data_IF_606101093058
#
_entry.id   IF_606101093058
#
_cell.length_a   1.000
_cell.length_b   1.000
_cell.length_c   1.000
_cell.angle_alpha   90.00
_cell.angle_beta   90.00
_cell.angle_gamma   90.00
#
_symmetry.space_group_name_H-M   'P 1'
#
loop_
_entity.id
_entity.type
_entity.pdbx_description
1 polymer ?
#
# COMPACT_ATOMS: atom_id res chain seq x y z
N UNK A 1 -30.78 -44.90 19.73
CA UNK A 1 -29.44 -45.11 19.51
C UNK A 1 -28.30 -44.21 19.67
N UNK A 2 -27.36 -44.50 20.84
CA UNK A 2 -27.09 -43.86 21.66
C UNK A 2 -25.57 -43.06 20.76
N UNK A 3 -25.59 -41.47 20.69
CA UNK A 3 -24.28 -41.45 20.15
C UNK A 3 -22.66 -41.50 20.52
N UNK A 4 -21.97 -42.22 20.60
CA UNK A 4 -20.92 -42.33 21.66
C UNK A 4 -19.86 -41.07 21.20
N UNK A 5 -20.07 -40.16 20.56
CA UNK A 5 -19.12 -39.36 20.07
C UNK A 5 -19.60 -38.02 20.42
N UNK A 6 -20.42 -37.96 21.12
CA UNK A 6 -20.82 -36.37 21.75
C UNK A 6 -20.05 -36.15 22.89
N UNK A 7 -20.09 -37.46 24.12
CA UNK A 7 -19.43 -37.77 25.08
C UNK A 7 -17.84 -37.45 25.45
N UNK A 8 -16.97 -37.51 24.58
CA UNK A 8 -15.29 -37.38 24.19
C UNK A 8 -15.53 -35.45 23.69
N UNK A 9 -16.21 -35.24 23.60
CA UNK A 9 -15.94 -33.38 23.30
C UNK A 9 -16.60 -32.53 24.54
N UNK A 10 -16.99 -33.59 25.36
CA UNK A 10 -17.89 -32.71 27.16
C UNK A 10 -16.57 -32.82 27.87
N UNK A 11 -15.32 -33.13 27.65
CA UNK A 11 -14.24 -33.09 28.55
C UNK A 11 -13.05 -32.71 28.41
N UNK A 12 -13.26 -31.52 27.05
CA UNK A 12 -11.44 -30.96 26.83
C UNK A 12 -12.28 -29.86 27.11
N UNK A 13 -11.38 -28.96 28.10
CA UNK A 13 -11.82 -27.01 28.62
C UNK A 13 -11.10 -26.23 27.05
N UNK A 14 -12.37 -25.70 26.70
CA UNK A 14 -12.35 -24.96 25.42
C UNK A 14 -11.23 -23.64 25.48
N UNK A 15 -9.93 -23.62 25.78
CA UNK A 15 -8.86 -22.98 25.92
C UNK A 15 -9.53 -21.79 25.77
N UNK A 16 -10.00 -21.07 26.06
CA UNK A 16 -10.42 -19.66 25.82
C UNK A 16 -9.34 -18.50 25.68
N UNK A 17 -8.74 -18.51 24.34
CA UNK A 17 -7.61 -17.45 23.74
C UNK A 17 -7.74 -16.27 23.98
N UNK A 18 -7.43 -15.94 24.86
CA UNK A 18 -7.74 -14.57 25.50
C UNK A 18 -8.01 -13.77 24.47
N UNK A 19 -9.38 -13.46 24.59
CA UNK A 19 -9.68 -12.32 23.67
C UNK A 19 -8.62 -10.82 23.76
N UNK A 20 -8.51 -10.23 22.68
CA UNK A 20 -7.48 -8.84 23.03
C UNK A 20 -8.24 -8.02 23.38
N UNK A 21 -7.43 -7.44 24.65
CA UNK A 21 -7.79 -6.74 25.10
C UNK A 21 -8.33 -5.39 24.70
N UNK A 22 -9.21 -4.54 25.39
CA UNK A 22 -9.35 -3.28 24.79
C UNK A 22 -8.73 -2.59 24.22
N UNK A 23 -8.25 -2.33 22.74
CA UNK A 23 -6.92 -2.03 22.16
C UNK A 23 -7.69 0.15 22.60
N UNK A 24 -6.69 0.77 23.42
CA UNK A 24 -6.90 2.08 24.24
C UNK A 24 -6.44 2.41 22.79
N UNK A 25 -7.33 3.23 22.46
CA UNK A 25 -7.17 4.12 20.78
C UNK A 25 -6.87 5.27 21.84
N UNK A 26 -5.43 5.45 21.26
CA UNK A 26 -5.10 7.18 21.54
C UNK A 26 -6.17 8.06 20.96
N UNK A 27 -6.85 8.84 21.72
CA UNK A 27 -7.58 9.86 20.54
C UNK A 27 -6.98 10.28 19.29
N UNK A 28 -6.65 9.94 18.44
CA UNK A 28 -5.93 10.59 17.32
C UNK A 28 -6.28 11.79 16.84
N UNK A 29 -5.60 12.54 16.93
CA UNK A 29 -5.78 13.79 17.05
C UNK A 29 -6.48 14.28 15.48
N UNK A 30 -7.34 14.88 15.20
CA UNK A 30 -7.56 15.44 13.76
C UNK A 30 -6.40 15.96 12.64
N UNK A 31 -5.82 16.37 12.87
CA UNK A 31 -4.48 16.93 12.10
C UNK A 31 -3.68 15.41 11.82
N UNK A 32 -3.40 14.37 12.84
CA UNK A 32 -2.89 12.54 12.11
C UNK A 32 -3.71 12.18 10.84
N UNK A 33 -5.18 11.99 11.58
CA UNK A 33 -6.15 11.79 10.47
C UNK A 33 -6.25 12.71 9.12
N UNK A 34 -6.18 13.49 9.44
CA UNK A 34 -6.13 14.19 7.62
C UNK A 34 -4.89 14.00 7.15
N UNK A 35 -3.65 14.00 7.89
CA UNK A 35 -2.33 14.09 7.07
C UNK A 35 -2.18 12.56 6.30
N UNK A 36 -2.66 11.39 7.73
CA UNK A 36 -2.84 9.96 7.16
C UNK A 36 -3.60 9.61 6.07
N UNK A 37 -5.08 10.45 6.37
CA UNK A 37 -6.17 10.30 5.44
C UNK A 37 -5.53 10.81 3.50
N UNK A 38 -4.86 11.48 4.00
CA UNK A 38 -5.10 12.38 2.78
C UNK A 38 -3.66 11.85 1.58
N UNK A 39 -2.57 11.43 2.78
CA UNK A 39 -1.37 10.47 2.02
C UNK A 39 -1.47 9.23 1.35
N UNK A 40 -3.33 8.61 2.11
CA UNK A 40 -3.38 7.40 2.07
C UNK A 40 -4.61 7.30 0.50
N UNK A 41 -5.49 8.72 0.57
CA UNK A 41 -6.11 9.37 -0.62
C UNK A 41 -5.19 9.32 -2.25
N UNK A 42 -4.59 9.71 -1.92
CA UNK A 42 -3.01 10.29 -2.96
C UNK A 42 -3.37 9.03 -4.11
N UNK A 43 -2.74 7.71 -3.65
CA UNK A 43 -2.58 6.78 -4.35
C UNK A 43 -4.19 7.02 -5.15
N UNK A 44 -5.32 6.23 -5.00
CA UNK A 44 -6.43 5.96 -5.93
C UNK A 44 -6.65 7.43 -6.38
N UNK A 45 -6.54 8.77 -6.13
CA UNK A 45 -6.65 9.91 -6.21
C UNK A 45 -6.08 10.43 -8.22
N UNK A 46 -4.83 9.66 -8.07
CA UNK A 46 -3.55 9.72 -8.93
C UNK A 46 -4.10 8.47 -9.86
N UNK A 47 -4.47 7.64 -9.79
CA UNK A 47 -5.28 6.59 -10.86
C UNK A 47 -6.73 7.04 -11.44
N UNK A 48 -7.42 7.98 -10.64
CA UNK A 48 -8.82 8.70 -11.42
C UNK A 48 -7.98 9.51 -11.61
N UNK A 49 -7.09 10.48 -12.02
CA UNK A 49 -6.76 11.63 -12.41
C UNK A 49 -6.27 10.85 -14.15
N UNK A 50 -5.20 9.87 -13.88
CA UNK A 50 -5.05 8.96 -14.62
C UNK A 50 -5.78 8.93 -16.36
N UNK A 51 -6.97 8.03 -16.01
CA UNK A 51 -7.81 7.98 -17.68
C UNK A 51 -8.19 8.89 -18.27
N UNK A 52 -8.30 10.03 -17.41
CA UNK A 52 -8.95 11.33 -18.24
C UNK A 52 -7.79 11.93 -19.18
N UNK A 53 -6.24 11.55 -18.50
CA UNK A 53 -5.27 12.30 -18.89
C UNK A 53 -4.13 11.07 -19.96
N UNK A 54 -4.92 10.38 -19.93
CA UNK A 54 -4.74 9.37 -20.80
C UNK A 54 -4.24 9.81 -22.54
N UNK A 55 -5.35 10.00 -23.27
CA UNK A 55 -5.37 10.61 -24.28
C UNK A 55 -4.25 12.16 -24.67
N UNK A 56 -4.19 13.02 -23.56
CA UNK A 56 -3.41 13.76 -23.77
C UNK A 56 -1.88 13.59 -23.54
N UNK A 57 -1.49 12.20 -22.41
CA UNK A 57 -0.16 11.92 -22.49
C UNK A 57 0.13 11.56 -23.46
N UNK A 58 -0.83 10.49 -24.47
CA UNK A 58 -0.62 10.03 -25.84
C UNK A 58 0.54 10.95 -27.01
N UNK A 59 -0.80 12.37 -27.19
CA UNK A 59 -0.48 12.90 -27.64
C UNK A 59 0.47 14.01 -27.21
N UNK A 60 0.99 14.47 -25.98
CA UNK A 60 2.02 15.40 -25.81
C UNK A 60 3.74 14.67 -25.66
N UNK A 61 3.86 13.00 -25.49
CA UNK A 61 4.59 12.33 -26.04
C UNK A 61 4.93 11.47 -26.83
N UNK A 62 4.07 11.73 -28.02
CA UNK A 62 4.12 11.68 -29.27
C UNK A 62 4.46 9.67 -29.58
N UNK A 63 3.94 9.10 -28.01
CA UNK A 63 4.17 7.60 -28.51
C UNK A 63 2.67 6.63 -28.17
N UNK A 64 3.08 5.20 -28.71
CA UNK A 64 1.99 4.62 -28.86
C UNK A 64 1.59 4.36 -27.56
N UNK A 65 0.04 3.85 -27.65
CA UNK A 65 -0.46 3.56 -26.22
C UNK A 65 0.10 2.37 -25.21
N UNK A 66 0.78 1.61 -26.00
CA UNK A 66 1.85 0.70 -25.23
C UNK A 66 2.56 1.09 -24.36
N UNK A 67 3.14 1.95 -24.57
CA UNK A 67 4.01 3.39 -23.39
C UNK A 67 3.45 3.62 -22.36
N UNK A 68 2.66 4.33 -22.63
CA UNK A 68 1.80 4.60 -21.62
C UNK A 68 1.21 3.60 -20.62
N UNK A 69 0.36 2.26 -21.25
CA UNK A 69 0.38 0.94 -20.36
C UNK A 69 1.58 0.86 -19.63
N UNK A 70 2.72 0.72 -20.48
CA UNK A 70 4.21 0.14 -19.44
C UNK A 70 4.21 1.11 -18.32
N UNK A 71 4.41 2.67 -18.28
CA UNK A 71 4.36 3.20 -17.11
C UNK A 71 3.33 3.00 -15.85
N UNK A 72 1.81 2.42 -16.44
CA UNK A 72 0.73 2.14 -15.15
C UNK A 72 1.31 0.91 -15.10
N UNK A 73 1.60 -0.11 -15.64
CA UNK A 73 2.08 -1.51 -15.32
C UNK A 73 3.29 -1.18 -14.18
N UNK A 74 4.05 -0.35 -14.28
CA UNK A 74 5.50 -0.29 -13.51
C UNK A 74 4.72 0.49 -12.58
N UNK A 75 4.15 1.36 -12.41
CA UNK A 75 3.41 1.68 -10.99
C UNK A 75 2.64 0.52 -9.87
N UNK A 76 1.76 0.14 -10.96
CA UNK A 76 0.95 -0.79 -10.35
C UNK A 76 1.95 -2.06 -9.72
N UNK A 77 3.70 -2.26 -10.56
CA UNK A 77 4.30 -3.47 -9.68
C UNK A 77 5.03 -2.96 -9.08
N UNK A 78 5.48 -1.39 -8.62
CA UNK A 78 5.88 -0.69 -7.53
C UNK A 78 4.94 -0.99 -6.48
N UNK A 79 3.86 -0.51 -6.68
CA UNK A 79 2.79 -0.88 -5.69
C UNK A 79 2.52 -1.92 -4.92
N UNK A 80 2.82 -3.22 -5.72
CA UNK A 80 2.53 -4.44 -5.58
C UNK A 80 3.69 -4.87 -4.81
N UNK A 81 5.19 -4.89 -5.07
CA UNK A 81 6.19 -4.70 -4.66
C UNK A 81 6.06 -4.04 -3.05
N UNK A 82 5.66 -2.82 -3.03
CA UNK A 82 5.67 -2.31 -1.55
C UNK A 82 4.62 -2.75 -0.49
N UNK A 83 3.27 -3.09 -1.19
CA UNK A 83 2.41 -3.98 -0.14
C UNK A 83 2.54 -4.90 0.12
N UNK A 84 3.40 -6.11 -0.58
CA UNK A 84 3.97 -7.20 -0.02
C UNK A 84 5.26 -6.46 0.98
N UNK A 85 5.78 -6.02 1.21
CA UNK A 85 6.69 -5.63 2.09
C UNK A 85 6.02 -4.68 2.92
N UNK A 86 5.33 -4.12 2.93
CA UNK A 86 4.83 -2.95 3.88
C UNK A 86 3.84 -4.17 4.98
N UNK A 87 3.07 -5.09 4.41
CA UNK A 87 2.76 -5.72 5.43
C UNK A 87 3.41 -6.30 6.80
N UNK A 88 4.21 -7.17 6.27
CA UNK A 88 5.15 -7.63 7.61
C UNK A 88 6.16 -7.23 8.18
N UNK A 89 6.15 -5.62 7.04
CA UNK A 89 7.09 -5.09 7.76
C UNK A 89 6.50 -3.92 9.38
N UNK A 90 5.51 -3.37 8.59
CA UNK A 90 4.27 -2.83 9.29
C UNK A 90 3.72 -3.47 11.02
N UNK A 91 3.47 -5.09 10.63
CA UNK A 91 3.42 -4.95 11.96
C UNK A 91 4.64 -5.63 12.68
N UNK A 92 5.76 -5.86 12.45
CA UNK A 92 7.01 -6.49 13.13
C UNK A 92 7.18 -4.63 13.74
N UNK A 93 7.23 -4.12 13.37
CA UNK A 93 8.26 -3.01 13.96
C UNK A 93 7.37 -1.58 13.72
N UNK A 94 6.36 -1.70 13.89
CA UNK A 94 5.09 -0.24 14.49
C UNK A 94 4.95 0.27 13.62
N UNK A 95 4.30 1.20 12.79
CA UNK A 95 3.43 2.22 12.06
C UNK A 95 4.47 3.21 11.49
N UNK A 96 5.07 3.37 12.66
CA UNK A 96 5.96 5.04 12.13
C UNK A 96 7.56 4.48 11.46
N UNK A 97 7.88 3.29 11.63
CA UNK A 97 9.49 3.19 10.79
C UNK A 97 9.00 3.01 9.32
N UNK A 98 7.62 2.12 8.72
CA UNK A 98 7.50 1.98 7.30
C UNK A 98 6.69 3.53 6.55
N UNK A 99 6.26 4.59 7.34
CA UNK A 99 6.11 6.00 7.10
C UNK A 99 7.47 6.82 6.73
N UNK A 100 8.76 6.43 8.00
CA UNK A 100 9.79 7.11 7.44
C UNK A 100 10.61 6.30 6.13
N UNK A 101 10.40 5.19 6.08
CA UNK A 101 10.99 4.41 5.26
C UNK A 101 10.51 4.66 3.70
N UNK A 102 9.27 4.70 3.93
CA UNK A 102 8.19 5.25 2.50
C UNK A 102 8.75 6.69 2.25
N UNK A 103 8.85 7.72 3.03
CA UNK A 103 9.10 8.87 2.77
C UNK A 103 10.79 9.02 2.03
N UNK A 104 11.62 8.08 2.71
CA UNK A 104 12.82 8.12 2.20
C UNK A 104 13.41 7.64 0.84
N UNK A 105 12.64 6.57 0.80
CA UNK A 105 12.31 6.16 -0.78
C UNK A 105 11.61 7.27 -1.90
N UNK A 106 10.71 7.71 -1.38
CA UNK A 106 9.66 8.34 -2.50
C UNK A 106 10.83 10.00 -2.29
N UNK A 107 12.12 10.34 -1.53
CA UNK A 107 13.11 11.49 -1.49
C UNK A 107 14.12 10.31 -2.63
N UNK A 108 14.76 9.63 -2.54
CA UNK A 108 15.93 9.16 -3.35
C UNK A 108 15.18 8.97 -4.80
N UNK A 109 13.84 8.46 -4.87
CA UNK A 109 13.08 8.39 -6.30
C UNK A 109 12.71 9.78 -6.62
N UNK A 110 12.40 10.35 -5.54
CA UNK A 110 12.72 12.09 -6.65
C UNK A 110 13.92 12.73 -6.90
N UNK A 111 14.96 12.15 -6.13
CA UNK A 111 16.18 12.67 -6.73
C UNK A 111 16.67 12.09 -8.01
N UNK A 112 16.03 10.82 -8.13
CA UNK A 112 16.38 9.97 -9.29
C UNK A 112 15.76 10.31 -10.47
N UNK A 113 14.69 10.86 -10.64
CA UNK A 113 13.57 11.88 -11.57
C UNK A 113 14.35 12.92 -11.67
N UNK A 114 15.05 14.03 -10.86
CA UNK A 114 15.71 14.84 -11.48
C UNK A 114 16.79 14.98 -12.39
N UNK A 115 17.40 13.66 -12.24
CA UNK A 115 18.44 13.49 -12.90
C UNK A 115 18.47 12.46 -14.48
N UNK A 116 16.97 12.38 -14.65
CA UNK A 116 16.41 11.68 -15.68
C UNK A 116 16.46 12.35 -16.77
N UNK A 117 17.26 12.13 -18.27
CA UNK A 117 17.40 12.55 -19.25
C UNK A 117 16.22 11.71 -20.81
N UNK A 118 15.44 10.72 -20.31
CA UNK A 118 15.05 10.11 -21.05
C UNK A 118 13.40 9.35 -20.45
N UNK A 119 12.73 8.91 -20.94
CA UNK A 119 11.73 8.15 -20.43
C UNK A 119 11.63 6.91 -19.92
N UNK A 120 12.74 6.25 -20.31
CA UNK A 120 13.09 4.59 -19.95
C UNK A 120 13.70 4.77 -18.64
N UNK A 121 14.64 6.14 -18.49
CA UNK A 121 14.97 6.10 -16.92
C UNK A 121 14.01 6.55 -16.01
N UNK A 122 12.83 7.41 -16.17
CA UNK A 122 11.86 7.83 -15.54
C UNK A 122 11.31 6.37 -15.34
N UNK A 123 10.93 5.18 -16.09
CA UNK A 123 10.38 4.06 -15.66
C UNK A 123 11.02 3.28 -14.71
N UNK A 124 12.80 3.50 -14.92
CA UNK A 124 13.75 2.35 -13.83
C UNK A 124 13.85 3.20 -12.53
N UNK A 125 13.56 4.67 -12.41
CA UNK A 125 14.01 5.07 -11.28
C UNK A 125 12.77 5.24 -10.24
#
# INVERSE_FOLDING_TARGET
MNYPVLRSLQGKPVRLTRCPGPVNGHPMNLRTILILGSLSAFGPLAIDFYLPGFPAMASYFGTDDKHIQLTLAAYFLGLSLGQLAYGPVADRFGRRIPLLFGVTVFMLASIACAFAPSLEWLIGA
#
